data_IF_154471643936
#
_entry.id   IF_154471643936
#
_cell.length_a   1.000
_cell.length_b   1.000
_cell.length_c   1.000
_cell.angle_alpha   90.00
_cell.angle_beta   90.00
_cell.angle_gamma   90.00
#
_symmetry.space_group_name_H-M   'P 1'
#
loop_
_entity.id
_entity.type
_entity.pdbx_description
1 polymer ?
#
# COMPACT_ATOMS: atom_id res chain seq x y z
N UNK A 1 -11.41 16.90 -60.96
CA UNK A 1 -12.29 17.47 -59.62
C UNK A 1 -13.49 16.49 -59.21
N UNK A 2 -14.09 16.48 -57.85
CA UNK A 2 -12.75 16.52 -56.89
C UNK A 2 -14.04 14.82 -56.37
N UNK A 3 -13.59 13.89 -55.49
CA UNK A 3 -12.21 14.16 -54.63
C UNK A 3 -12.90 14.40 -53.07
N UNK A 4 -13.18 12.98 -52.37
CA UNK A 4 -14.18 12.48 -51.25
C UNK A 4 -13.95 10.89 -50.82
N UNK A 5 -13.14 10.74 -50.00
CA UNK A 5 -12.71 9.39 -49.48
C UNK A 5 -13.17 9.44 -48.23
N UNK A 6 -14.56 8.23 -47.99
CA UNK A 6 -14.65 8.60 -46.17
C UNK A 6 -13.54 7.13 -45.58
N UNK A 7 -13.40 7.48 -44.20
CA UNK A 7 -12.38 6.59 -43.81
C UNK A 7 -13.19 5.57 -43.05
N UNK A 8 -12.75 4.18 -43.03
CA UNK A 8 -13.46 3.53 -41.94
C UNK A 8 -13.02 3.60 -40.75
N UNK A 9 -13.99 3.75 -39.60
CA UNK A 9 -13.54 3.29 -38.38
C UNK A 9 -12.82 2.79 -38.15
N UNK A 10 -12.31 2.82 -36.87
CA UNK A 10 -10.90 1.67 -36.18
C UNK A 10 -10.98 0.45 -36.10
N UNK A 11 -10.99 -0.59 -36.65
CA UNK A 11 -11.10 -1.83 -36.48
C UNK A 11 -10.36 -2.16 -35.67
N UNK A 12 -9.05 -1.90 -35.18
CA UNK A 12 -8.40 -2.11 -34.15
C UNK A 12 -8.84 -2.18 -32.38
N UNK A 13 -9.57 -0.72 -32.69
CA UNK A 13 -10.19 -0.02 -31.39
C UNK A 13 -11.31 -1.02 -30.76
N UNK A 14 -12.26 -1.57 -32.14
CA UNK A 14 -12.73 -2.62 -31.73
C UNK A 14 -12.51 -3.75 -31.24
N UNK A 15 -11.75 -4.79 -32.17
CA UNK A 15 -10.99 -5.67 -31.27
C UNK A 15 -10.22 -5.73 -30.07
N UNK A 16 -9.75 -4.70 -29.45
CA UNK A 16 -8.82 -4.26 -28.56
C UNK A 16 -9.95 -4.21 -27.58
N UNK A 17 -11.24 -3.49 -27.64
CA UNK A 17 -12.53 -3.65 -26.47
C UNK A 17 -13.18 -4.51 -26.65
N UNK A 18 -12.66 -5.74 -27.50
CA UNK A 18 -13.67 -7.38 -27.40
C UNK A 18 -12.50 -8.10 -26.72
N UNK A 19 -11.11 -7.87 -26.82
CA UNK A 19 -9.99 -8.87 -25.94
C UNK A 19 -10.03 -8.16 -24.13
N UNK A 20 -10.24 -6.85 -24.01
CA UNK A 20 -10.64 -6.37 -22.91
C UNK A 20 -11.97 -7.29 -22.28
N UNK A 21 -12.90 -7.17 -23.05
CA UNK A 21 -13.93 -7.56 -22.27
C UNK A 21 -13.83 -9.49 -22.51
N UNK A 22 -13.30 -9.84 -23.07
CA UNK A 22 -13.07 -11.05 -23.56
C UNK A 22 -12.05 -11.39 -22.26
N UNK A 23 -10.99 -11.36 -21.40
CA UNK A 23 -10.03 -11.27 -20.46
C UNK A 23 -10.60 -10.72 -19.32
N UNK A 24 -11.57 -9.70 -18.95
CA UNK A 24 -12.46 -9.77 -18.46
C UNK A 24 -13.85 -11.21 -18.43
N UNK A 25 -14.15 -11.20 -19.20
CA UNK A 25 -14.85 -12.49 -19.23
C UNK A 25 -14.08 -13.67 -18.44
N UNK A 26 -12.79 -13.92 -18.98
CA UNK A 26 -12.62 -15.11 -18.37
C UNK A 26 -12.57 -14.80 -16.83
N UNK A 27 -11.95 -13.76 -15.92
CA UNK A 27 -12.39 -12.96 -14.96
C UNK A 27 -13.64 -13.19 -14.55
N UNK A 28 -14.29 -13.26 -15.23
CA UNK A 28 -15.99 -12.90 -14.57
C UNK A 28 -16.79 -14.42 -15.05
N UNK A 29 -16.57 -14.58 -13.81
CA UNK A 29 -17.61 -16.30 -13.58
C UNK A 29 -18.70 -15.07 -13.21
N UNK A 30 -20.04 -14.99 -14.41
CA UNK A 30 -21.57 -14.63 -14.04
C UNK A 30 -21.46 -13.31 -14.25
N UNK A 31 -21.94 -12.70 -15.64
CA UNK A 31 -23.15 -12.10 -15.65
C UNK A 31 -22.46 -10.28 -15.80
N UNK A 32 -22.78 -9.75 -16.52
CA UNK A 32 -23.49 -8.17 -16.84
C UNK A 32 -24.61 -7.89 -17.42
N UNK A 33 -25.19 -6.50 -17.00
CA UNK A 33 -25.49 -5.34 -17.90
C UNK A 33 -25.47 -4.38 -17.56
N UNK A 34 -25.49 -3.24 -17.96
CA UNK A 34 -25.32 -1.85 -18.20
C UNK A 34 -24.13 -1.02 -19.18
N UNK A 35 -24.90 -0.10 -19.93
CA UNK A 35 -24.06 0.65 -20.51
C UNK A 35 -24.45 2.03 -20.82
N UNK A 36 -24.25 3.21 -20.76
CA UNK A 36 -24.19 4.36 -20.90
C UNK A 36 -25.55 5.52 -20.57
N UNK A 37 -25.00 6.70 -20.45
CA UNK A 37 -25.62 7.93 -20.57
C UNK A 37 -25.78 8.61 -18.87
N UNK A 38 -24.60 9.50 -18.72
CA UNK A 38 -24.95 10.44 -17.92
C UNK A 38 -25.52 11.56 -18.42
N UNK A 39 -27.32 12.02 -18.11
CA UNK A 39 -27.55 13.23 -17.87
C UNK A 39 -28.00 13.65 -16.22
N UNK A 40 -27.45 14.43 -15.88
CA UNK A 40 -28.49 15.40 -14.76
C UNK A 40 -27.64 17.01 -15.07
N UNK A 41 -28.90 17.44 -15.35
CA UNK A 41 -29.01 19.15 -15.27
C UNK A 41 -28.68 19.77 -14.33
N UNK A 42 -27.85 20.81 -13.71
CA UNK A 42 -27.28 21.39 -12.56
C UNK A 42 -27.98 22.69 -13.06
N UNK A 43 -29.16 23.14 -12.26
CA UNK A 43 -29.58 24.42 -11.91
C UNK A 43 -28.83 25.10 -11.33
N UNK A 44 -28.20 26.31 -10.87
CA UNK A 44 -27.65 27.56 -10.13
C UNK A 44 -28.06 27.75 -9.22
N UNK A 45 -28.00 27.68 -7.95
CA UNK A 45 -28.45 28.92 -6.73
C UNK A 45 -26.77 29.55 -7.01
N UNK A 46 -27.81 30.92 -6.83
CA UNK A 46 -27.43 32.58 -6.85
C UNK A 46 -26.34 32.31 -5.13
N UNK A 47 -25.40 33.22 -5.61
CA UNK A 47 -24.33 33.29 -4.22
C UNK A 47 -25.72 34.98 -3.29
N UNK A 48 -24.95 34.79 -1.70
CA UNK A 48 -25.12 35.95 -1.26
C UNK A 48 -24.11 37.03 -1.33
N UNK A 49 -23.98 38.18 -1.60
CA UNK A 49 -23.24 39.14 -1.68
C UNK A 49 -22.48 39.32 0.20
N UNK A 50 -21.41 39.62 0.56
CA UNK A 50 -20.76 40.39 1.24
C UNK A 50 -19.10 40.42 0.97
N UNK A 51 -18.32 41.24 1.26
CA UNK A 51 -16.78 41.40 1.02
C UNK A 51 -16.48 42.15 2.47
N UNK A 52 -15.98 41.66 3.10
CA UNK A 52 -14.50 42.86 2.98
C UNK A 52 -13.62 42.10 3.23
N UNK A 53 -12.29 42.86 2.55
CA UNK A 53 -11.14 43.48 3.01
C UNK A 53 -10.13 41.93 3.20
N UNK A 54 -8.84 41.76 2.46
CA UNK A 54 -7.32 41.50 3.28
C UNK A 54 -6.92 42.99 4.03
N UNK A 55 -6.44 42.84 4.98
CA UNK A 55 -5.39 43.42 5.91
C UNK A 55 -4.71 42.66 6.52
N UNK A 56 -3.20 42.78 6.88
CA UNK A 56 -2.26 42.77 7.23
C UNK A 56 -1.47 43.12 8.54
N UNK A 57 -1.55 42.43 9.98
CA UNK A 57 -1.00 42.32 10.82
C UNK A 57 -0.31 41.74 11.38
N UNK A 58 1.19 41.69 11.58
CA UNK A 58 2.27 42.73 11.97
C UNK A 58 2.00 42.53 13.84
N UNK A 59 2.96 42.11 13.76
CA UNK A 59 4.00 41.67 15.49
C UNK A 59 3.62 43.07 16.52
N UNK A 60 3.26 43.26 17.67
CA UNK A 60 3.38 44.45 18.33
C UNK A 60 3.95 43.90 19.73
N UNK A 61 4.94 43.53 20.72
CA UNK A 61 5.05 43.73 22.11
C UNK A 61 4.33 44.83 22.72
N UNK A 62 3.52 43.80 23.61
CA UNK A 62 3.33 44.96 25.03
C UNK A 62 3.76 44.34 25.98
N UNK A 63 4.51 44.92 26.96
CA UNK A 63 4.90 44.12 28.21
C UNK A 63 4.38 45.23 29.62
N UNK A 64 3.54 44.61 30.67
CA UNK A 64 3.68 45.42 31.28
C UNK A 64 3.88 44.39 32.88
N UNK A 65 4.55 45.10 33.66
CA UNK A 65 5.41 44.68 35.09
C UNK A 65 4.28 45.04 36.38
N UNK A 66 4.34 44.00 37.38
CA UNK A 66 3.99 44.90 38.88
C UNK A 66 2.63 43.72 39.15
N UNK A 67 2.67 42.70 40.21
CA UNK A 67 3.58 43.07 41.46
C UNK A 67 3.32 42.05 42.58
N UNK A 68 4.69 41.96 43.19
CA UNK A 68 4.99 40.97 44.26
C UNK A 68 4.02 41.39 45.55
N UNK A 69 2.96 41.08 46.37
CA UNK A 69 3.39 41.06 48.09
C UNK A 69 3.15 39.95 48.77
N UNK A 70 4.02 39.69 49.53
CA UNK A 70 4.39 38.36 50.35
C UNK A 70 3.02 37.93 51.81
N UNK A 71 3.34 37.47 52.23
CA UNK A 71 2.10 37.42 53.75
C UNK A 71 2.63 35.96 54.50
N UNK A 72 3.13 36.03 55.45
CA UNK A 72 3.85 35.07 56.21
C UNK A 72 3.02 34.20 57.00
N UNK A 73 3.29 32.76 57.47
CA UNK A 73 2.87 32.07 58.70
C UNK A 73 1.66 31.49 58.72
N UNK A 74 1.49 30.44 59.72
CA UNK A 74 2.74 29.80 60.94
C UNK A 74 2.43 28.48 60.82
N UNK A 75 3.47 27.96 61.40
CA UNK A 75 3.42 26.28 61.54
C UNK A 75 3.59 25.68 63.13
N UNK A 76 2.12 24.82 62.93
CA UNK A 76 2.01 24.36 64.12
C UNK A 76 1.34 22.38 64.28
N UNK A 77 1.62 21.53 64.69
CA UNK A 77 2.90 21.04 65.93
C UNK A 77 2.22 19.58 66.40
N UNK A 78 3.26 19.38 66.59
CA UNK A 78 3.10 17.84 67.92
C UNK A 78 2.71 16.31 66.61
N UNK A 79 3.27 15.03 66.81
CA UNK A 79 4.12 14.39 67.65
C UNK A 79 3.65 13.79 68.81
N UNK A 80 3.46 12.71 69.23
CA UNK A 80 4.49 11.31 68.89
C UNK A 80 2.84 9.97 69.31
N UNK A 81 3.04 8.90 69.20
CA UNK A 81 4.32 8.08 69.44
C UNK A 81 4.42 6.70 69.44
N UNK A 82 5.49 5.94 69.23
CA UNK A 82 5.59 4.13 69.70
C UNK A 82 5.07 3.56 70.20
N UNK A 83 4.77 2.00 69.98
CA UNK A 83 5.57 1.12 69.84
C UNK A 83 4.90 -0.13 69.86
N UNK A 84 5.12 -1.13 68.97
CA UNK A 84 6.19 -2.63 69.18
C UNK A 84 6.31 -3.47 68.02
N UNK A 85 7.95 -3.76 67.95
CA UNK A 85 8.78 -5.28 67.31
C UNK A 85 8.13 -6.05 67.69
N UNK A 86 8.73 -6.50 66.81
CA UNK A 86 9.56 -8.05 66.26
C UNK A 86 10.06 -8.30 64.95
N UNK A 87 10.93 -8.69 64.74
CA UNK A 87 12.31 -8.66 63.35
C UNK A 87 12.19 -10.25 62.99
N UNK A 88 12.01 -10.57 61.87
CA UNK A 88 12.88 -11.71 60.72
C UNK A 88 13.14 -10.75 59.31
N UNK A 89 14.52 -11.09 59.61
CA UNK A 89 15.29 -10.51 58.01
C UNK A 89 14.53 -11.42 56.68
N UNK A 90 14.89 -10.83 56.08
CA UNK A 90 15.50 -10.75 54.36
C UNK A 90 16.52 -9.85 53.87
N UNK A 91 17.38 -9.94 53.32
CA UNK A 91 18.16 -8.24 52.61
C UNK A 91 17.23 -7.88 51.15
N UNK A 92 17.55 -6.88 51.12
CA UNK A 92 17.30 -5.98 49.84
C UNK A 92 18.40 -5.80 49.58
N UNK A 93 18.59 -5.58 48.05
CA UNK A 93 19.48 -4.52 47.32
C UNK A 93 19.34 -4.63 45.91
N UNK A 94 19.22 -3.81 45.01
CA UNK A 94 18.80 -3.51 44.10
C UNK A 94 19.94 -3.48 42.91
N UNK A 95 19.33 -3.60 42.13
CA UNK A 95 20.44 -3.97 40.32
C UNK A 95 19.34 -3.50 39.43
N UNK A 96 19.60 -2.58 38.42
CA UNK A 96 19.13 -2.39 37.27
C UNK A 96 18.07 -3.69 36.16
N UNK A 97 17.37 -3.09 35.91
CA UNK A 97 16.54 -4.09 34.94
C UNK A 97 17.22 -4.10 33.46
N UNK A 98 17.78 -5.40 33.19
CA UNK A 98 18.10 -5.94 31.92
C UNK A 98 16.78 -6.25 30.94
N UNK A 99 16.78 -5.64 29.82
CA UNK A 99 15.90 -6.11 28.70
C UNK A 99 15.95 -8.26 28.77
N UNK A 100 14.74 -8.44 28.12
CA UNK A 100 15.19 -10.26 28.31
C UNK A 100 15.42 -10.46 27.13
N UNK A 101 16.25 -11.69 27.13
CA UNK A 101 16.53 -12.35 25.25
C UNK A 101 15.82 -12.98 24.95
N UNK A 102 15.05 -12.82 23.92
CA UNK A 102 14.66 -13.71 22.89
C UNK A 102 15.29 -14.41 21.89
N UNK A 103 15.94 -15.47 22.31
CA UNK A 103 16.90 -16.59 21.34
C UNK A 103 15.54 -17.73 21.13
N UNK A 104 15.16 -17.76 19.53
CA UNK A 104 14.78 -18.34 19.36
C UNK A 104 14.23 -18.61 17.53
N UNK A 105 15.06 -19.20 16.98
CA UNK A 105 14.98 -19.72 14.99
C UNK A 105 14.95 -18.18 14.28
N UNK A 106 16.04 -17.95 14.18
CA UNK A 106 16.76 -18.20 12.33
C UNK A 106 18.02 -18.42 12.42
N UNK A 107 18.00 -19.52 12.31
CA UNK A 107 19.69 -19.84 11.79
C UNK A 107 20.52 -19.58 10.69
N UNK A 108 21.05 -18.41 10.96
CA UNK A 108 21.54 -17.54 9.61
C UNK A 108 21.59 -15.98 9.91
N UNK A 109 21.19 -15.59 11.13
CA UNK A 109 21.97 -14.07 10.91
C UNK A 109 23.49 -13.54 10.86
N UNK A 110 24.09 -13.19 9.93
CA UNK A 110 25.24 -12.48 10.31
C UNK A 110 25.60 -11.74 10.54
N UNK A 111 26.66 -11.19 10.63
CA UNK A 111 26.51 -9.86 11.54
C UNK A 111 26.09 -8.41 10.56
N UNK A 112 26.01 -8.59 9.11
CA UNK A 112 25.20 -7.86 8.09
C UNK A 112 23.98 -7.60 8.57
N UNK A 113 23.64 -8.38 9.44
CA UNK A 113 21.77 -7.80 9.83
C UNK A 113 21.55 -6.71 10.67
N UNK A 114 22.89 -6.98 11.91
CA UNK A 114 23.00 -6.25 12.96
C UNK A 114 23.18 -4.56 12.33
N UNK A 115 24.67 -4.79 11.53
CA UNK A 115 24.63 -3.47 10.85
C UNK A 115 23.29 -3.02 10.02
N UNK A 116 22.54 -3.47 9.76
CA UNK A 116 21.50 -2.99 8.74
C UNK A 116 20.82 -2.42 9.55
N UNK A 117 20.14 -3.26 10.67
CA UNK A 117 19.52 -2.80 12.09
C UNK A 117 19.87 -1.04 12.80
N UNK A 118 21.14 -1.12 12.70
CA UNK A 118 22.06 -0.20 13.62
C UNK A 118 21.87 1.23 12.36
N UNK A 119 22.03 1.14 11.20
CA UNK A 119 21.74 2.33 10.05
C UNK A 119 19.92 2.04 10.20
N UNK A 120 19.17 1.65 10.09
CA UNK A 120 17.85 2.36 10.87
C UNK A 120 17.79 2.75 11.51
N UNK A 121 18.24 2.49 12.70
CA UNK A 121 17.89 2.79 14.52
C UNK A 121 18.72 4.21 13.95
N UNK A 122 19.83 4.41 13.43
CA UNK A 122 20.86 5.25 13.87
C UNK A 122 19.32 6.65 12.90
N UNK A 123 18.86 6.19 11.30
CA UNK A 123 18.17 7.25 11.02
C UNK A 123 16.69 7.60 11.68
N UNK A 124 16.37 6.77 12.10
CA UNK A 124 14.69 6.60 12.97
C UNK A 124 15.21 7.38 14.25
N UNK A 125 16.10 7.61 14.10
CA UNK A 125 16.84 8.40 16.18
C UNK A 125 16.78 9.97 15.68
N UNK A 126 16.60 10.34 14.71
CA UNK A 126 16.45 11.56 13.99
C UNK A 126 15.70 12.45 14.24
N UNK A 127 15.83 13.77 15.36
CA UNK A 127 14.37 14.40 15.43
C UNK A 127 13.46 15.03 13.83
N UNK A 128 14.40 14.86 12.82
CA UNK A 128 13.47 14.66 11.46
C UNK A 128 14.45 13.84 10.67
N UNK A 129 13.58 12.48 10.36
CA UNK A 129 14.41 11.44 9.42
C UNK A 129 14.67 12.00 7.89
N UNK A 130 15.53 11.95 7.47
CA UNK A 130 15.78 12.36 6.04
C UNK A 130 15.52 11.12 5.68
N UNK A 131 14.23 11.37 4.39
CA UNK A 131 13.29 10.11 3.93
C UNK A 131 14.25 9.79 2.22
N UNK A 132 15.07 10.70 1.67
CA UNK A 132 16.01 9.54 0.68
C UNK A 132 17.40 8.94 1.33
N UNK A 133 17.13 9.26 2.39
CA UNK A 133 18.16 8.21 3.45
C UNK A 133 17.46 7.00 3.76
N UNK A 134 16.31 7.08 3.87
CA UNK A 134 15.32 6.15 4.49
C UNK A 134 14.99 5.26 2.72
N UNK A 135 15.03 5.55 1.83
CA UNK A 135 14.61 4.93 0.82
C UNK A 135 15.67 3.96 0.24
N UNK A 136 16.83 4.66 0.45
CA UNK A 136 18.42 3.90 0.02
C UNK A 136 18.21 2.58 0.96
N UNK A 137 18.23 3.07 2.36
CA UNK A 137 18.25 1.63 3.27
C UNK A 137 17.11 0.78 2.89
N UNK A 138 15.85 1.14 2.56
CA UNK A 138 14.17 0.59 2.29
C UNK A 138 14.62 -0.54 1.29
N UNK A 139 15.48 0.31 0.14
CA UNK A 139 15.53 -0.39 -1.29
C UNK A 139 15.96 -1.84 -1.12
N UNK A 140 16.63 -2.11 -0.27
CA UNK A 140 17.39 -3.53 0.20
C UNK A 140 16.48 -4.34 1.03
N UNK A 141 15.17 -4.26 1.29
CA UNK A 141 14.61 -4.27 2.85
C UNK A 141 14.51 -4.05 3.67
N UNK A 142 13.63 -3.96 4.31
CA UNK A 142 13.45 -3.22 5.48
C UNK A 142 12.88 -4.38 6.46
N UNK A 143 14.14 -4.27 8.30
CA UNK A 143 14.08 -5.47 9.21
C UNK A 143 12.68 -5.32 9.59
N UNK A 144 11.83 -6.48 9.92
CA UNK A 144 10.19 -6.53 10.15
C UNK A 144 9.51 -5.81 11.12
N UNK A 145 10.29 -5.76 12.06
CA UNK A 145 9.72 -4.76 13.24
C UNK A 145 9.90 -3.48 13.35
N UNK A 146 10.57 -2.96 12.36
CA UNK A 146 10.78 -1.50 11.83
C UNK A 146 9.78 -1.31 10.84
N UNK A 147 9.49 -1.91 10.18
CA UNK A 147 8.92 -1.90 8.79
C UNK A 147 7.77 -1.21 8.86
N UNK A 148 6.56 -1.17 9.83
CA UNK A 148 5.28 -0.58 10.17
C UNK A 148 5.67 1.45 10.68
N UNK A 149 6.60 1.52 10.93
CA UNK A 149 7.22 3.17 10.92
C UNK A 149 7.68 3.51 9.64
N UNK A 150 9.01 2.96 9.17
CA UNK A 150 9.40 3.01 7.97
C UNK A 150 8.26 3.41 6.95
N UNK A 151 7.15 2.27 6.58
CA UNK A 151 6.17 2.28 5.55
C UNK A 151 5.03 3.32 6.23
N UNK A 152 4.89 4.16 6.86
CA UNK A 152 3.83 5.23 7.36
C UNK A 152 4.72 6.20 6.68
N UNK A 153 6.35 6.27 7.49
CA UNK A 153 7.09 7.52 6.40
C UNK A 153 7.78 7.45 5.14
N UNK A 154 7.92 6.39 4.75
CA UNK A 154 7.49 6.46 3.05
C UNK A 154 6.98 6.87 2.49
N UNK A 155 5.67 6.49 2.58
CA UNK A 155 4.62 6.99 2.26
C UNK A 155 4.00 9.04 2.55
N UNK A 156 4.63 9.18 3.13
CA UNK A 156 4.09 10.54 3.60
C UNK A 156 3.23 10.58 4.95
N UNK A 157 2.70 9.57 5.19
CA UNK A 157 1.75 9.29 6.35
C UNK A 157 1.98 9.79 7.89
N UNK A 158 2.86 9.42 8.53
CA UNK A 158 4.00 9.86 9.44
C UNK A 158 4.54 11.27 8.95
N UNK A 159 4.79 12.42 9.05
CA UNK A 159 5.82 13.25 9.21
C UNK A 159 7.55 13.23 9.73
N UNK A 160 7.81 13.12 9.23
CA UNK A 160 9.58 13.15 9.05
C UNK A 160 9.52 13.27 10.97
N UNK A 161 9.40 14.66 11.41
CA UNK A 161 9.49 15.40 12.43
C UNK A 161 8.79 14.48 13.44
N UNK A 162 9.78 14.04 14.27
CA UNK A 162 9.38 13.08 15.48
C UNK A 162 8.47 13.42 16.63
N UNK A 163 9.09 14.75 16.86
CA UNK A 163 7.60 15.74 17.62
C UNK A 163 6.54 16.21 17.20
N UNK A 164 5.93 15.94 16.03
CA UNK A 164 4.61 16.14 14.98
C UNK A 164 4.16 15.13 15.08
N UNK A 165 4.71 13.56 14.81
CA UNK A 165 4.25 12.44 14.47
C UNK A 165 2.98 11.65 15.10
N UNK A 166 3.02 11.30 16.34
CA UNK A 166 1.82 11.15 17.46
C UNK A 166 0.90 11.97 17.52
N UNK A 167 1.28 13.26 17.02
CA UNK A 167 -0.27 14.15 17.09
C UNK A 167 -0.80 14.12 15.39
N UNK A 168 -0.12 13.98 14.32
CA UNK A 168 -0.72 13.84 13.26
C UNK A 168 -1.58 12.48 12.71
N UNK A 169 -0.71 11.08 13.54
CA UNK A 169 -1.31 10.12 13.41
C UNK A 169 -2.86 10.23 14.34
N UNK A 170 -2.66 10.77 15.43
CA UNK A 170 -4.44 10.56 16.13
C UNK A 170 -5.12 11.34 15.66
N UNK A 171 -4.99 12.49 14.92
CA UNK A 171 -6.03 13.01 14.24
C UNK A 171 -6.18 12.61 13.12
N UNK A 172 -5.26 12.09 12.56
CA UNK A 172 -5.83 10.68 11.15
C UNK A 172 -6.59 9.82 11.36
N UNK A 173 -6.49 8.95 12.29
CA UNK A 173 -6.77 7.85 12.79
C UNK A 173 -8.37 8.60 13.14
N UNK A 174 -8.65 8.97 13.76
CA UNK A 174 -9.99 9.92 14.40
C UNK A 174 -10.53 10.75 12.74
N UNK A 175 -10.21 11.17 11.75
CA UNK A 175 -10.46 11.88 10.20
C UNK A 175 -11.14 10.43 10.27
N UNK A 176 -10.38 9.60 10.01
CA UNK A 176 -11.09 8.18 9.31
C UNK A 176 -12.35 7.64 9.93
N UNK A 177 -12.27 7.20 11.55
CA UNK A 177 -13.51 7.06 12.37
C UNK A 177 -14.49 7.53 11.69
N UNK A 178 -14.34 9.76 11.61
CA UNK A 178 -15.45 10.10 11.20
C UNK A 178 -15.95 9.65 9.52
N UNK A 179 -15.23 9.63 8.98
CA UNK A 179 -15.72 8.96 7.79
C UNK A 179 -16.08 7.91 7.25
N UNK A 180 -15.75 6.57 8.11
CA UNK A 180 -16.77 5.96 8.24
C UNK A 180 -18.05 5.67 8.91
N UNK A 181 -17.70 6.48 10.11
CA UNK A 181 -19.06 6.84 10.13
C UNK A 181 -20.05 7.91 9.42
N UNK A 182 -19.54 9.17 8.60
CA UNK A 182 -20.42 9.51 7.72
C UNK A 182 -20.70 9.03 6.48
N UNK A 183 -20.08 7.66 5.75
CA UNK A 183 -20.12 6.90 4.78
C UNK A 183 -20.66 5.25 4.52
N UNK A 184 -19.83 4.63 5.89
CA UNK A 184 -20.46 3.39 5.82
C UNK A 184 -21.24 2.76 7.12
N UNK A 185 -21.13 3.38 8.20
CA UNK A 185 -22.19 3.43 9.01
C UNK A 185 -23.57 3.98 8.74
N UNK A 186 -24.12 4.32 7.80
CA UNK A 186 -25.71 4.51 7.39
C UNK A 186 -26.49 3.19 7.19
N UNK A 187 -27.68 3.65 7.23
CA UNK A 187 -28.93 2.46 6.58
C UNK A 187 -28.39 2.87 4.97
N UNK A 188 -28.93 1.65 4.38
CA UNK A 188 -29.51 0.93 2.93
C UNK A 188 -30.54 1.86 2.23
N UNK A 189 -30.96 2.45 3.11
CA UNK A 189 -31.90 3.20 2.15
C UNK A 189 -31.72 5.12 1.80
N UNK A 190 -30.25 4.77 2.47
CA UNK A 190 -29.50 5.91 2.27
C UNK A 190 -28.42 6.37 1.12
N UNK A 191 -28.36 4.90 0.75
CA UNK A 191 -27.34 4.78 -0.35
C UNK A 191 -28.06 4.80 -1.52
N UNK A 192 -27.32 5.05 -2.82
CA UNK A 192 -27.75 5.39 -4.31
C UNK A 192 -27.85 3.67 -4.02
N UNK A 193 -28.57 3.33 -5.72
CA UNK A 193 -27.99 1.41 -6.59
C UNK A 193 -26.65 1.56 -6.67
N UNK A 194 -26.09 2.85 -7.29
CA UNK A 194 -24.17 2.37 -7.80
C UNK A 194 -23.41 2.14 -5.98
N UNK A 195 -23.65 2.82 -4.92
CA UNK A 195 -23.00 2.77 -3.91
C UNK A 195 -23.48 0.99 -3.42
N UNK A 196 -25.17 0.78 -3.01
CA UNK A 196 -25.03 -0.41 -2.93
C UNK A 196 -24.74 -1.82 -3.74
N UNK A 197 -24.70 -1.29 -5.31
CA UNK A 197 -24.15 -2.57 -6.03
C UNK A 197 -22.72 -2.00 -5.61
N UNK A 198 -21.95 -1.80 -5.22
CA UNK A 198 -20.15 -1.26 -5.01
C UNK A 198 -20.19 -1.79 -3.56
N UNK A 199 -20.83 -1.69 -2.53
CA UNK A 199 -20.73 -2.31 -1.35
C UNK A 199 -20.69 -4.22 -1.67
N UNK A 200 -22.04 -4.16 -2.11
CA UNK A 200 -21.76 -5.68 -2.54
C UNK A 200 -20.61 -6.43 -3.39
N UNK A 201 -19.89 -5.98 -4.38
CA UNK A 201 -18.89 -6.03 -5.07
C UNK A 201 -17.88 -6.41 -4.03
N UNK A 202 -17.59 -5.67 -3.50
CA UNK A 202 -16.29 -5.26 -1.99
C UNK A 202 -16.74 -7.08 -1.15
N UNK A 203 -17.92 -6.76 -0.95
CA UNK A 203 -18.25 -7.77 0.09
C UNK A 203 -18.11 -9.17 -0.58
N UNK A 204 -18.32 -9.37 -1.83
CA UNK A 204 -18.07 -10.52 -2.54
C UNK A 204 -16.20 -10.95 -3.23
N UNK A 205 -15.67 -9.50 -2.77
CA UNK A 205 -14.00 -9.88 -3.46
C UNK A 205 -13.35 -10.27 -1.63
N UNK A 206 -13.67 -9.38 -0.66
CA UNK A 206 -13.23 -9.98 0.83
C UNK A 206 -12.99 -11.34 1.10
N UNK A 207 -14.13 -12.26 1.30
CA UNK A 207 -13.89 -13.63 1.05
C UNK A 207 -12.52 -14.06 0.09
N UNK A 208 -12.41 -13.90 -0.69
CA UNK A 208 -11.91 -13.78 -2.03
C UNK A 208 -10.41 -13.61 -1.78
N UNK A 209 -10.07 -12.43 -1.06
CA UNK A 209 -8.98 -12.02 -0.90
C UNK A 209 -7.96 -12.91 -0.44
N UNK A 210 -6.38 -13.13 -1.25
CA UNK A 210 -5.67 -13.99 -0.55
C UNK A 210 -6.35 -15.39 0.11
N UNK A 211 -6.48 -15.93 -0.20
CA UNK A 211 -7.51 -17.51 -0.51
C UNK A 211 -6.58 -18.65 0.45
N UNK A 212 -5.23 -18.59 -0.03
CA UNK A 212 -4.30 -19.40 0.35
C UNK A 212 -3.87 -19.24 1.97
N UNK A 213 -4.32 -17.95 2.55
CA UNK A 213 -3.72 -17.68 3.67
C UNK A 213 -4.97 -17.29 4.53
N UNK A 214 -5.33 -18.10 6.24
CA UNK A 214 -6.44 -18.70 6.23
C UNK A 214 -6.46 -17.15 7.66
N UNK A 215 -5.70 -16.06 7.73
CA UNK A 215 -5.65 -15.15 8.64
C UNK A 215 -7.02 -14.29 7.51
N UNK A 216 -7.14 -14.09 6.31
CA UNK A 216 -8.07 -13.25 5.82
C UNK A 216 -9.28 -13.82 6.06
N UNK A 217 -9.40 -15.27 6.37
CA UNK A 217 -10.79 -15.61 6.15
C UNK A 217 -11.51 -14.86 7.69
N UNK A 218 -10.71 -14.41 8.15
CA UNK A 218 -11.74 -13.95 9.98
C UNK A 218 -12.66 -13.02 9.29
N UNK A 219 -13.54 -12.89 9.94
CA UNK A 219 -14.31 -11.87 9.93
C UNK A 219 -14.54 -10.56 10.10
N UNK A 220 -14.07 -10.28 11.41
CA UNK A 220 -13.44 -9.23 11.39
C UNK A 220 -12.29 -8.72 10.85
N UNK A 221 -11.45 -9.34 10.36
CA UNK A 221 -10.33 -8.82 9.04
C UNK A 221 -11.30 -8.50 8.06
N UNK A 222 -12.34 -9.37 7.67
CA UNK A 222 -13.59 -9.11 6.38
C UNK A 222 -13.84 -7.84 6.56
N UNK A 223 -14.05 -7.29 7.65
CA UNK A 223 -15.17 -6.21 8.08
C UNK A 223 -14.39 -4.94 8.03
N UNK A 224 -13.16 -5.27 8.14
CA UNK A 224 -11.60 -4.33 8.29
C UNK A 224 -11.47 -4.03 6.52
N UNK A 225 -10.90 -5.01 5.88
CA UNK A 225 -11.06 -4.52 4.68
C UNK A 225 -12.76 -4.31 3.84
N UNK A 226 -13.58 -4.77 4.31
CA UNK A 226 -14.73 -4.00 3.90
C UNK A 226 -15.08 -2.34 3.96
N UNK A 227 -14.62 -2.06 5.05
CA UNK A 227 -14.82 -0.58 5.77
C UNK A 227 -13.81 0.28 4.82
N UNK A 228 -12.10 -0.36 4.71
CA UNK A 228 -11.58 0.66 4.17
C UNK A 228 -11.66 0.66 2.99
N UNK A 229 -12.47 -0.38 2.01
CA UNK A 229 -12.20 -0.26 0.53
C UNK A 229 -13.41 0.77 0.34
N UNK A 230 -14.66 0.26 0.70
CA UNK A 230 -15.84 0.95 0.78
C UNK A 230 -15.70 2.76 0.72
N UNK A 231 -14.83 3.12 2.07
CA UNK A 231 -14.35 4.88 2.67
C UNK A 231 -13.74 4.98 1.73
N UNK A 232 -12.20 4.19 1.15
CA UNK A 232 -12.12 4.70 -0.07
C UNK A 232 -12.50 5.18 -1.39
N UNK A 233 -13.88 3.76 -1.89
CA UNK A 233 -14.08 4.12 -2.77
C UNK A 233 -15.14 5.21 -3.39
N UNK A 234 -15.66 5.39 -2.30
CA UNK A 234 -16.57 6.29 -1.78
C UNK A 234 -16.23 7.93 -2.24
N UNK A 235 -14.57 8.00 -1.79
CA UNK A 235 -13.94 9.48 -1.45
C UNK A 235 -13.29 9.23 -2.80
N UNK A 236 -13.12 8.48 -4.04
CA UNK A 236 -12.51 8.30 -5.15
C UNK A 236 -13.01 8.30 -6.43
N UNK A 237 -14.60 8.87 -6.81
CA UNK A 237 -15.93 8.74 -7.36
C UNK A 237 -15.31 8.33 -9.13
N UNK A 238 -13.81 9.41 -9.46
CA UNK A 238 -13.26 8.76 -10.66
C UNK A 238 -12.60 7.49 -10.80
N UNK A 239 -12.80 6.90 -9.25
CA UNK A 239 -11.92 5.38 -9.49
C UNK A 239 -13.32 4.10 -9.02
N UNK A 240 -13.62 4.49 -7.92
CA UNK A 240 -14.95 3.70 -7.30
C UNK A 240 -14.04 2.60 -7.09
N UNK A 241 -14.61 1.23 -6.55
CA UNK A 241 -14.20 0.23 -6.48
C UNK A 241 -13.69 -0.79 -7.86
N UNK A 242 -12.53 -0.81 -7.92
CA UNK A 242 -11.81 -1.68 -9.00
C UNK A 242 -11.03 -3.26 -8.58
N UNK A 243 -11.86 -4.07 -8.84
CA UNK A 243 -11.11 -5.56 -8.21
C UNK A 243 -9.72 -5.44 -8.63
N UNK A 244 -9.01 -5.81 -7.54
CA UNK A 244 -7.41 -5.86 -7.69
C UNK A 244 -7.01 -4.91 -5.90
N UNK A 245 -8.02 -3.51 -6.31
CA UNK A 245 -7.08 -2.68 -4.85
C UNK A 245 -7.53 -3.76 -3.82
N UNK A 246 -8.18 -4.57 -3.32
CA UNK A 246 -8.26 -5.94 -2.51
C UNK A 246 -7.43 -5.96 -2.08
N UNK A 247 -6.25 -6.52 -2.61
CA UNK A 247 -5.19 -7.44 -2.58
C UNK A 247 -4.10 -6.27 -1.80
N UNK A 248 -4.63 -5.27 -2.61
CA UNK A 248 -3.81 -4.02 -1.91
C UNK A 248 -3.74 -3.22 -0.89
N UNK A 249 -4.43 -3.83 -0.30
CA UNK A 249 -4.75 -2.98 1.54
C UNK A 249 -4.16 -4.54 2.21
N UNK A 250 -3.76 -5.27 1.51
CA UNK A 250 -3.44 -6.75 2.52
C UNK A 250 -1.87 -6.88 2.98
N UNK A 251 -0.71 -6.11 2.52
CA UNK A 251 0.53 -5.61 2.41
C UNK A 251 0.62 -4.83 3.93
N UNK A 252 -0.91 -4.04 3.98
CA UNK A 252 -0.94 -2.68 4.84
C UNK A 252 -1.18 -3.42 6.09
N UNK A 253 -2.51 -3.90 6.43
CA UNK A 253 -2.95 -4.50 6.95
C UNK A 253 -1.93 -5.58 7.99
N UNK A 254 -1.15 -6.63 6.78
CA UNK A 254 -0.32 -7.30 7.75
C UNK A 254 0.95 -6.56 8.69
N UNK A 255 1.28 -5.59 8.06
CA UNK A 255 2.68 -4.61 8.08
C UNK A 255 1.80 -3.78 9.86
N UNK A 256 0.93 -3.48 9.89
CA UNK A 256 0.35 -2.51 11.30
C UNK A 256 -0.20 -3.75 12.11
N UNK A 257 -0.31 -4.66 11.58
CA UNK A 257 -0.99 -5.92 12.83
C UNK A 257 0.61 -6.41 13.93
N UNK A 258 1.31 -6.85 12.87
CA UNK A 258 2.71 -7.17 13.05
C UNK A 258 3.35 -6.49 14.38
N UNK A 259 2.80 -5.12 14.52
CA UNK A 259 3.15 -3.92 15.54
C UNK A 259 2.61 -4.38 16.89
N UNK A 260 1.15 -5.23 16.50
CA UNK A 260 0.86 -5.85 17.82
C UNK A 260 0.45 -7.29 18.25
N UNK A 261 1.09 -8.17 17.38
CA UNK A 261 0.82 -9.23 17.06
C UNK A 261 2.64 -10.00 16.97
N UNK A 262 2.63 -10.74 17.89
CA UNK A 262 4.05 -11.33 17.93
C UNK A 262 3.92 -12.99 17.41
N UNK A 263 5.03 -13.37 16.85
CA UNK A 263 5.31 -14.55 16.32
C UNK A 263 4.80 -14.43 14.42
N UNK A 264 4.70 -15.61 13.90
CA UNK A 264 3.91 -15.83 13.06
C UNK A 264 3.00 -15.63 12.22
N UNK A 265 1.96 -15.41 11.01
CA UNK A 265 0.26 -15.08 10.38
C UNK A 265 0.00 -16.19 10.98
N UNK A 266 0.52 -17.41 11.04
CA UNK A 266 -0.35 -18.73 11.37
C UNK A 266 -0.90 -19.15 12.40
N UNK A 267 -0.04 -18.30 13.98
CA UNK A 267 -0.06 -18.36 15.23
C UNK A 267 -1.18 -16.94 15.37
N UNK A 268 -1.05 -15.83 14.82
CA UNK A 268 -1.89 -14.55 15.23
C UNK A 268 -3.31 -14.72 15.18
N UNK A 269 -3.89 -14.36 16.85
CA UNK A 269 -5.32 -14.07 17.07
C UNK A 269 -5.71 -12.63 16.83
N UNK A 270 -7.22 -12.38 16.46
CA UNK A 270 -7.55 -11.04 16.47
C UNK A 270 -8.16 -10.89 17.66
N UNK A 271 -8.75 -12.04 18.17
CA UNK A 271 -8.94 -11.73 19.84
C UNK A 271 -8.54 -11.28 21.16
N UNK A 272 -6.86 -11.33 20.61
CA UNK A 272 -5.60 -10.19 21.14
C UNK A 272 -5.35 -8.69 21.22
N UNK A 273 -6.89 -8.08 20.15
CA UNK A 273 -6.37 -6.72 19.67
C UNK A 273 -7.58 -5.76 20.16
N UNK A 274 -7.76 -4.89 20.63
CA UNK A 274 -8.70 -4.01 21.15
C UNK A 274 -9.74 -3.55 20.26
N UNK A 275 -10.50 -3.17 20.63
CA UNK A 275 -11.25 -2.16 19.52
C UNK A 275 -10.92 -1.22 18.91
N UNK A 276 -9.99 -0.53 19.55
CA UNK A 276 -8.91 0.64 19.82
C UNK A 276 -7.94 -0.04 18.68
N UNK A 277 -7.07 -0.75 19.20
CA UNK A 277 -5.95 -1.03 18.20
C UNK A 277 -6.29 -1.35 16.59
N UNK A 278 -8.03 -2.15 16.31
CA UNK A 278 -8.23 -2.39 15.10
C UNK A 278 -8.96 -1.24 14.78
N UNK A 279 -9.36 0.02 15.19
CA UNK A 279 -9.52 1.32 14.29
C UNK A 279 -8.39 1.60 14.19
N UNK A 280 -7.36 1.76 15.03
CA UNK A 280 -6.68 2.49 14.34
C UNK A 280 -5.58 2.06 13.39
N UNK A 281 -5.27 0.58 13.50
CA UNK A 281 -4.70 -0.37 12.07
C UNK A 281 -5.69 -0.19 10.84
N UNK A 282 -6.38 -0.35 11.04
CA UNK A 282 -8.00 0.55 9.88
C UNK A 282 -7.46 1.75 9.30
N UNK A 283 -7.54 2.76 9.88
CA UNK A 283 -6.92 3.80 9.65
C UNK A 283 -5.40 4.39 9.22
N UNK A 284 -4.34 3.84 9.35
CA UNK A 284 -3.31 3.68 9.26
C UNK A 284 -3.31 2.50 7.98
N UNK A 285 -4.02 2.15 7.54
CA UNK A 285 -4.18 0.98 6.38
C UNK A 285 -4.83 1.79 5.19
N UNK A 286 -5.84 2.66 5.55
CA UNK A 286 -6.81 3.46 4.63
C UNK A 286 -5.96 4.77 4.37
N UNK A 287 -4.97 5.18 5.10
CA UNK A 287 -4.57 6.69 4.49
C UNK A 287 -3.49 6.00 3.91
N UNK A 288 -2.28 5.09 4.21
CA UNK A 288 -1.17 4.13 3.67
C UNK A 288 -2.07 3.90 1.84
N UNK A 289 -2.77 3.52 2.28
CA UNK A 289 -3.63 2.85 0.96
C UNK A 289 -3.33 3.60 -0.03
N UNK A 290 -4.12 5.13 0.46
CA UNK A 290 -4.82 6.60 -0.22
C UNK A 290 -3.35 6.84 -0.74
N UNK A 291 -2.27 7.03 0.02
CA UNK A 291 -1.18 8.04 -0.22
C UNK A 291 -0.15 7.16 -1.46
N UNK A 292 -0.40 5.51 -1.28
CA UNK A 292 0.48 4.81 -2.00
C UNK A 292 -0.67 4.47 -3.74
N UNK A 293 -1.90 4.84 -3.84
CA UNK A 293 -2.96 5.19 -4.96
C UNK A 293 -2.15 6.26 -5.65
N UNK A 294 -2.47 7.54 -4.68
CA UNK A 294 -2.28 9.33 -5.53
C UNK A 294 -1.14 8.77 -6.51
N UNK A 295 -0.12 7.99 -6.66
CA UNK A 295 1.29 7.58 -7.59
C UNK A 295 0.80 7.38 -8.86
N UNK A 296 -0.52 6.43 -8.81
CA UNK A 296 -1.23 5.20 -9.51
C UNK A 296 -2.57 5.54 -10.03
N UNK A 297 -3.33 6.92 -9.55
CA UNK A 297 -4.57 6.70 -10.17
C UNK A 297 -5.39 6.06 -11.26
N UNK A 298 -4.44 6.54 -12.09
CA UNK A 298 -5.00 6.32 -13.82
C UNK A 298 -4.73 4.59 -14.38
N UNK A 299 -4.27 3.74 -13.25
CA UNK A 299 -4.59 2.26 -13.63
C UNK A 299 -5.79 1.99 -13.01
N UNK A 300 -6.54 2.69 -11.81
CA UNK A 300 -8.38 2.15 -11.60
C UNK A 300 -9.35 2.99 -12.04
N UNK A 301 -9.05 4.12 -12.82
CA UNK A 301 -9.82 5.10 -13.67
C UNK A 301 -10.62 4.42 -14.60
N UNK A 302 -11.68 4.85 -15.20
CA UNK A 302 -12.60 4.12 -16.47
C UNK A 302 -11.66 3.69 -17.50
N UNK A 303 -11.66 2.72 -17.91
CA UNK A 303 -11.10 1.84 -18.36
C UNK A 303 -9.46 1.62 -18.26
N UNK A 304 -9.28 2.25 -17.53
CA UNK A 304 -7.60 2.00 -16.73
C UNK A 304 -6.45 2.05 -17.59
N UNK A 305 -6.53 2.95 -18.39
CA UNK A 305 -5.38 3.38 -19.13
C UNK A 305 -3.54 3.20 -18.85
N UNK A 306 -3.39 3.22 -17.33
CA UNK A 306 -2.15 3.45 -16.84
C UNK A 306 -1.91 1.99 -16.80
N UNK A 307 -2.61 1.39 -16.61
CA UNK A 307 -2.23 -0.55 -16.93
C UNK A 307 -2.15 -0.98 -18.63
N UNK A 308 -3.10 -0.13 -19.19
CA UNK A 308 -2.66 -0.35 -20.74
C UNK A 308 -1.21 0.20 -21.43
N UNK A 309 -0.79 1.38 -20.54
CA UNK A 309 -0.18 1.68 -20.82
C UNK A 309 2.02 0.89 -20.29
N UNK A 310 1.24 0.14 -19.40
CA UNK A 310 2.25 -0.28 -18.56
C UNK A 310 2.19 -1.33 -18.91
N UNK A 311 1.44 -2.84 -19.72
CA UNK A 311 1.79 -3.47 -20.40
C UNK A 311 2.08 -3.26 -21.86
N UNK A 312 2.04 -2.13 -22.84
CA UNK A 312 2.50 -1.66 -23.53
C UNK A 312 4.46 -1.81 -23.56
N UNK A 313 4.51 -0.87 -22.30
CA UNK A 313 6.01 -0.73 -21.63
C UNK A 313 6.21 -2.35 -21.67
N UNK A 314 5.85 -3.38 -20.98
CA UNK A 314 6.29 -4.65 -20.85
C UNK A 314 6.48 -4.89 -22.14
N UNK A 315 5.83 -4.77 -22.91
CA UNK A 315 5.92 -5.77 -24.02
C UNK A 315 7.13 -5.27 -25.19
N UNK A 316 7.34 -4.09 -25.40
CA UNK A 316 8.50 -3.48 -25.95
C UNK A 316 10.06 -2.99 -25.32
N UNK A 317 9.81 -3.51 -23.82
CA UNK A 317 10.89 -4.11 -23.01
C UNK A 317 11.29 -5.27 -23.25
N UNK A 318 11.09 -6.20 -23.00
CA UNK A 318 10.61 -7.41 -23.18
C UNK A 318 11.64 -7.95 -24.59
N UNK A 319 10.78 -7.53 -25.44
CA UNK A 319 11.22 -7.14 -26.71
C UNK A 319 12.97 -6.76 -27.14
N UNK A 320 12.78 -5.89 -26.33
CA UNK A 320 14.61 -4.92 -26.42
C UNK A 320 15.65 -6.10 -25.61
N UNK A 321 15.16 -7.13 -24.96
CA UNK A 321 15.88 -7.31 -23.74
C UNK A 321 15.86 -8.97 -23.99
N UNK A 322 15.05 -9.45 -24.39
CA UNK A 322 14.59 -10.86 -25.13
C UNK A 322 14.13 -10.78 -26.04
N UNK A 323 14.88 -10.65 -27.26
CA UNK A 323 13.74 -10.94 -28.73
C UNK A 323 12.80 -12.03 -29.07
N UNK A 324 13.92 -13.26 -28.55
CA UNK A 324 13.12 -14.47 -29.06
C UNK A 324 11.88 -14.82 -28.16
N UNK A 325 12.09 -14.03 -26.96
CA UNK A 325 10.85 -14.49 -26.08
C UNK A 325 9.60 -13.74 -26.35
N UNK A 326 9.69 -12.50 -26.84
CA UNK A 326 8.50 -11.61 -27.39
C UNK A 326 8.30 -11.87 -29.30
N UNK A 327 9.11 -12.53 -29.14
CA UNK A 327 8.71 -12.70 -31.22
C UNK A 327 8.16 -13.97 -30.71
N UNK A 328 8.51 -14.87 -29.71
CA UNK A 328 7.68 -16.29 -29.58
C UNK A 328 6.11 -16.22 -29.11
N UNK A 329 5.80 -15.17 -27.65
CA UNK A 329 4.55 -15.24 -27.61
C UNK A 329 3.69 -14.27 -28.73
N UNK A 330 4.00 -13.67 -29.46
CA UNK A 330 3.77 -13.17 -30.71
C UNK A 330 3.16 -14.12 -31.58
N UNK A 331 4.00 -15.11 -31.88
CA UNK A 331 3.99 -16.04 -33.21
C UNK A 331 2.52 -17.26 -32.38
N UNK A 332 2.49 -17.07 -31.01
CA UNK A 332 1.93 -18.31 -30.58
C UNK A 332 0.50 -17.64 -30.05
N UNK A 333 0.44 -16.00 -31.17
CA UNK A 333 -0.90 -14.87 -30.91
C UNK A 333 -1.17 -14.96 -29.53
N UNK A 334 -0.11 -14.31 -28.56
CA UNK A 334 -0.72 -14.25 -26.64
C UNK A 334 -0.54 -12.86 -26.86
N UNK A 335 -1.79 -11.96 -26.64
CA UNK A 335 -1.17 -10.53 -26.22
C UNK A 335 -0.82 -10.05 -24.94
N UNK A 336 -0.17 -9.96 -24.93
CA UNK A 336 0.73 -9.00 -23.66
C UNK A 336 -0.13 -9.11 -22.42
N UNK A 337 -1.48 -8.50 -22.95
CA UNK A 337 -2.29 -7.99 -22.16
C UNK A 337 -3.58 -9.13 -21.28
N UNK A 338 -3.45 -10.13 -21.87
CA UNK A 338 -4.19 -11.09 -21.27
C UNK A 338 -3.48 -12.29 -19.87
N UNK A 339 -2.37 -11.65 -19.74
CA UNK A 339 -1.07 -12.07 -18.37
C UNK A 339 -0.84 -10.69 -17.90
N UNK A 340 -0.33 -10.20 -18.26
CA UNK A 340 0.13 -8.49 -17.59
C UNK A 340 -0.83 -7.75 -17.13
N UNK A 341 -2.06 -8.03 -17.60
CA UNK A 341 -3.01 -7.04 -16.77
C UNK A 341 -3.36 -7.15 -15.42
N UNK A 342 -3.57 -8.95 -14.98
CA UNK A 342 -2.98 -9.46 -13.15
C UNK A 342 -1.87 -8.19 -12.71
N UNK A 343 -1.07 -8.59 -13.32
CA UNK A 343 0.46 -8.22 -12.59
C UNK A 343 0.22 -6.71 -12.51
N UNK A 344 0.04 -6.18 -13.31
CA UNK A 344 -0.23 -4.26 -12.80
C UNK A 344 -1.35 -4.01 -12.30
N UNK A 345 -2.45 -5.17 -11.92
CA UNK A 345 -3.69 -4.48 -11.52
C UNK A 345 -3.45 -4.93 -10.31
N UNK A 346 -2.52 -6.21 -9.55
CA UNK A 346 -2.43 -6.53 -8.38
C UNK A 346 -1.45 -5.88 -8.35
N UNK A 347 -0.17 -5.73 -8.48
CA UNK A 347 1.38 -5.26 -8.22
C UNK A 347 2.09 -6.32 -8.40
N UNK A 348 1.64 -7.87 -8.86
CA UNK A 348 2.45 -8.91 -8.74
C UNK A 348 2.37 -8.88 -7.60
N UNK A 349 1.30 -9.29 -6.73
CA UNK A 349 0.90 -10.02 -5.25
C UNK A 349 0.35 -11.50 -5.72
N UNK A 350 -0.57 -11.30 -6.40
CA UNK A 350 -1.02 -12.60 -6.58
C UNK A 350 -0.16 -13.95 -7.25
N UNK A 351 1.24 -13.26 -8.43
CA UNK A 351 1.98 -13.98 -8.59
C UNK A 351 3.56 -14.63 -7.76
N UNK A 352 3.34 -13.67 -6.66
CA UNK A 352 4.51 -14.28 -5.39
C UNK A 352 3.72 -14.99 -4.28
N UNK A 353 4.41 -15.32 -3.44
CA UNK A 353 4.14 -16.11 -2.36
C UNK A 353 3.93 -15.13 -1.21
N UNK A 354 2.67 -14.66 -0.55
CA UNK A 354 2.74 -14.12 0.11
C UNK A 354 3.58 -13.60 1.28
N UNK A 355 4.46 -14.51 2.01
CA UNK A 355 5.55 -14.06 2.65
C UNK A 355 6.56 -13.13 2.05
N UNK A 356 6.68 -12.80 0.95
CA UNK A 356 7.61 -12.82 0.33
C UNK A 356 7.06 -10.75 -0.48
N UNK A 357 5.62 -10.69 -0.03
CA UNK A 357 5.43 -9.38 -0.70
C UNK A 357 5.08 -8.53 0.41
N UNK A 358 5.66 -8.20 1.38
CA UNK A 358 6.29 -7.33 2.19
C UNK A 358 7.48 -6.80 1.96
N UNK A 359 8.46 -7.54 1.61
CA UNK A 359 9.43 -7.46 1.00
C UNK A 359 9.89 -7.02 -0.29
N UNK A 360 9.14 -7.48 -1.11
CA UNK A 360 8.82 -6.58 -2.55
C UNK A 360 8.48 -5.55 -1.95
N UNK A 361 7.48 -5.09 -1.37
CA UNK A 361 6.36 -3.52 -1.24
C UNK A 361 7.60 -2.66 -0.75
N UNK A 362 8.63 -3.54 0.43
CA UNK A 362 9.81 -2.27 0.32
C UNK A 362 10.83 -2.02 -0.30
N UNK A 363 10.87 -2.22 -1.45
CA UNK A 363 11.43 -1.96 -2.29
C UNK A 363 10.18 -0.82 -3.10
N UNK A 364 9.46 -1.26 -3.38
CA UNK A 364 8.11 0.07 -3.88
C UNK A 364 7.79 1.17 -3.33
N UNK A 365 8.22 1.15 -1.95
CA UNK A 365 7.49 2.34 -0.98
C UNK A 365 9.06 2.85 -0.91
N UNK A 366 10.59 2.29 -1.61
CA UNK A 366 11.49 2.84 -1.64
C UNK A 366 11.87 4.13 -2.74
N UNK A 367 11.31 2.89 -4.28
CA UNK A 367 11.04 3.91 -5.41
C UNK A 367 10.16 4.89 -5.25
N UNK A 368 9.00 4.86 -4.50
CA UNK A 368 7.89 5.96 -4.13
C UNK A 368 7.24 6.21 -5.80
N UNK A 369 7.57 7.95 -6.04
CA UNK A 369 6.80 8.10 -7.53
C UNK A 369 7.74 7.55 -8.47
N UNK A 370 8.35 6.92 -8.84
CA UNK A 370 8.81 6.21 -9.91
C UNK A 370 8.26 4.79 -9.82
N UNK A 371 7.84 4.24 -9.03
CA UNK A 371 7.06 2.51 -9.23
C UNK A 371 6.49 2.04 -10.20
N UNK A 372 5.49 3.34 -11.18
CA UNK A 372 5.26 2.89 -12.48
C UNK A 372 5.82 2.13 -13.01
N UNK A 373 6.99 3.13 -13.13
CA UNK A 373 8.53 3.32 -14.04
C UNK A 373 8.71 1.79 -14.17
N UNK A 374 9.55 1.37 -12.72
CA UNK A 374 10.25 0.42 -12.15
C UNK A 374 9.53 -0.99 -12.34
N UNK A 375 8.37 -0.82 -12.35
CA UNK A 375 7.02 -2.14 -12.05
C UNK A 375 7.23 -2.70 -13.57
N UNK A 376 7.61 -1.88 -14.54
CA UNK A 376 7.83 -2.47 -15.57
C UNK A 376 8.88 -3.74 -15.99
N UNK A 377 10.12 -2.89 -15.37
CA UNK A 377 11.43 -3.31 -15.33
C UNK A 377 11.45 -4.76 -13.96
N UNK A 378 10.64 -4.62 -13.20
CA UNK A 378 10.13 -5.78 -12.17
C UNK A 378 9.65 -6.70 -13.21
N UNK A 379 8.41 -6.76 -14.04
CA UNK A 379 7.46 -7.04 -14.39
C UNK A 379 8.62 -8.37 -15.32
N UNK A 380 9.32 -7.40 -16.45
CA UNK A 380 10.32 -7.93 -17.44
C UNK A 380 11.03 -9.16 -16.80
N UNK A 381 11.59 -8.56 -15.65
CA UNK A 381 12.62 -9.66 -15.32
C UNK A 381 11.75 -10.79 -14.52
N UNK A 382 10.76 -10.78 -14.15
CA UNK A 382 9.63 -11.47 -13.26
C UNK A 382 9.48 -12.50 -14.79
N UNK A 383 9.10 -11.61 -15.67
CA UNK A 383 8.79 -12.86 -17.12
C UNK A 383 10.15 -13.91 -17.74
N UNK A 384 11.11 -12.84 -17.76
CA UNK A 384 12.16 -13.69 -18.17
C UNK A 384 13.14 -14.53 -17.30
N UNK A 385 12.54 -14.65 -15.96
CA UNK A 385 12.96 -15.96 -15.22
C UNK A 385 12.64 -17.05 -16.31
N UNK A 386 11.85 -17.54 -17.13
CA UNK A 386 11.18 -18.59 -17.39
C UNK A 386 11.48 -18.49 -18.87
N UNK A 387 12.40 -17.62 -19.36
CA UNK A 387 12.64 -17.23 -20.66
C UNK A 387 12.91 -18.52 -21.57
N UNK A 388 13.95 -19.30 -21.29
CA UNK A 388 14.03 -21.31 -22.03
C UNK A 388 12.63 -21.73 -21.62
N UNK A 389 11.56 -21.27 -21.22
CA UNK A 389 10.87 -22.52 -20.97
C UNK A 389 9.92 -21.56 -21.84
N UNK A 390 9.30 -20.47 -21.77
CA UNK A 390 8.18 -19.51 -22.68
C UNK A 390 8.63 -19.98 -24.21
N UNK A 391 10.04 -20.34 -24.39
CA UNK A 391 10.20 -20.46 -26.02
C UNK A 391 9.62 -21.75 -26.68
N UNK A 392 9.18 -22.59 -25.54
CA UNK A 392 8.68 -24.11 -25.73
C UNK A 392 7.25 -23.94 -25.87
N UNK A 393 6.84 -23.03 -25.03
CA UNK A 393 5.29 -23.78 -24.86
C UNK A 393 4.65 -23.40 -25.84
N UNK A 394 3.48 -23.91 -26.40
CA UNK A 394 2.34 -23.25 -27.36
C UNK A 394 1.30 -22.65 -26.57
N UNK A 395 0.58 -22.02 -27.45
CA UNK A 395 -0.30 -20.91 -26.89
C UNK A 395 -1.08 -21.35 -25.65
N UNK A 396 -1.80 -22.54 -25.54
CA UNK A 396 -2.50 -23.05 -24.23
C UNK A 396 -1.56 -23.29 -23.23
N UNK A 397 -0.42 -23.89 -23.52
CA UNK A 397 0.83 -24.19 -22.34
C UNK A 397 1.12 -22.93 -22.03
N UNK A 398 1.52 -22.37 -22.49
CA UNK A 398 1.92 -20.62 -22.19
C UNK A 398 0.70 -19.84 -21.11
N UNK A 399 -0.23 -20.14 -21.58
CA UNK A 399 -1.65 -18.98 -21.10
C UNK A 399 -1.82 -20.17 -19.51
N UNK A 400 -1.62 -21.12 -19.84
CA UNK A 400 -1.79 -21.79 -18.01
C UNK A 400 -0.31 -21.91 -17.60
N UNK A 401 0.67 -21.81 -18.25
CA UNK A 401 1.86 -21.43 -17.08
C UNK A 401 1.85 -20.12 -16.31
N UNK A 402 2.04 -18.88 -17.75
CA UNK A 402 1.67 -17.48 -17.17
C UNK A 402 0.60 -16.86 -15.57
N UNK A 403 -0.73 -17.86 -16.20
CA UNK A 403 -0.95 -17.60 -15.12
C UNK A 403 -1.09 -18.37 -13.76
N UNK A 404 -0.20 -19.84 -14.03
CA UNK A 404 0.17 -20.25 -12.36
C UNK A 404 1.37 -20.45 -13.00
N UNK A 405 2.10 -19.48 -12.39
CA UNK A 405 3.90 -19.36 -12.49
C UNK A 405 4.45 -19.87 -10.82
N UNK A 406 5.27 -21.17 -11.04
CA UNK A 406 5.98 -22.20 -10.74
C UNK A 406 6.84 -21.11 -9.07
N UNK A 407 5.73 -19.88 -8.24
CA UNK A 407 6.71 -19.21 -7.64
C UNK A 407 6.49 -19.58 -5.91
N UNK A 408 5.66 -20.70 -5.77
CA UNK A 408 5.16 -21.12 -4.14
C UNK A 408 6.08 -21.30 -3.72
N UNK A 409 7.50 -21.81 -4.11
CA UNK A 409 8.68 -22.33 -2.60
C UNK A 409 10.04 -21.32 -3.22
N UNK A 410 9.40 -20.01 -3.81
CA UNK A 410 10.30 -19.08 -4.03
C UNK A 410 10.46 -18.44 -2.54
N UNK A 411 11.91 -18.39 -2.12
CA UNK A 411 12.20 -17.65 -0.64
C UNK A 411 12.63 -16.19 -1.14
N UNK A 412 13.48 -15.43 0.02
CA UNK A 412 13.89 -14.17 -0.39
C UNK A 412 14.81 -14.25 -1.76
N UNK A 413 15.59 -15.31 -1.88
CA UNK A 413 16.82 -15.12 -2.86
C UNK A 413 15.94 -15.32 -4.12
N UNK A 414 15.32 -15.97 -4.71
CA UNK A 414 14.79 -15.67 -5.86
C UNK A 414 13.85 -14.48 -6.37
N UNK A 415 13.69 -13.80 -5.14
CA UNK A 415 12.84 -12.24 -5.30
C UNK A 415 13.90 -11.63 -5.71
N UNK A 416 14.95 -11.29 -4.58
CA UNK A 416 16.53 -10.52 -5.04
C UNK A 416 16.70 -10.06 -5.89
N UNK A 417 16.86 -11.78 -6.80
CA UNK A 417 17.59 -11.95 -8.24
C UNK A 417 16.58 -11.57 -9.34
N UNK A 418 15.32 -11.12 -8.89
CA UNK A 418 14.51 -10.02 -9.99
C UNK A 418 14.59 -9.17 -9.54
N UNK A 419 14.62 -8.23 -8.74
CA UNK A 419 14.86 -7.51 -8.05
C UNK A 419 16.07 -6.67 -8.56
N UNK A 420 17.19 -7.44 -9.04
CA UNK A 420 18.58 -7.14 -8.71
C UNK A 420 18.90 -6.23 -10.54
N UNK A 421 18.59 -8.01 -10.90
CA UNK A 421 18.02 -8.07 -12.23
C UNK A 421 17.23 -6.51 -13.17
N UNK A 422 16.10 -6.55 -12.80
CA UNK A 422 15.21 -5.17 -12.77
C UNK A 422 15.87 -4.00 -12.67
N UNK A 423 17.18 -3.99 -11.55
CA UNK A 423 17.20 -2.65 -11.17
C UNK A 423 18.75 -2.43 -12.45
N UNK A 424 19.40 -3.71 -12.94
CA UNK A 424 20.38 -3.33 -13.48
C UNK A 424 19.92 -2.67 -14.89
N UNK A 425 18.80 -3.82 -15.43
CA UNK A 425 18.07 -2.93 -17.01
C UNK A 425 17.38 -1.52 -16.53
N UNK A 426 16.69 -1.65 -15.04
CA UNK A 426 16.49 0.13 -15.03
C UNK A 426 17.59 1.33 -15.28
N UNK A 427 18.71 0.36 -14.84
CA UNK A 427 20.30 1.16 -14.87
C UNK A 427 20.37 1.31 -16.36
N UNK A 428 20.79 0.40 -16.92
CA UNK A 428 20.87 0.46 -17.97
C UNK A 428 20.31 1.27 -19.88
N UNK A 429 19.04 0.88 -19.16
CA UNK A 429 17.96 1.45 -20.51
C UNK A 429 17.94 2.84 -20.18
N UNK A 430 17.99 3.65 -18.70
CA UNK A 430 17.57 4.54 -18.55
C UNK A 430 18.91 5.77 -18.31
N UNK A 431 20.35 4.67 -18.72
CA UNK A 431 21.75 5.49 -18.97
C UNK A 431 21.89 5.61 -20.52
N UNK A 432 20.77 4.86 -21.29
CA UNK A 432 20.82 5.11 -22.61
C UNK A 432 20.46 5.93 -23.63
N UNK A 433 20.58 7.56 -23.30
CA UNK A 433 19.75 8.64 -24.53
C UNK A 433 19.99 8.21 -25.65
N UNK A 434 20.82 7.52 -26.13
CA UNK A 434 20.83 7.52 -27.81
C UNK A 434 19.99 6.15 -27.85
N UNK A 435 18.45 6.11 -28.32
CA UNK A 435 17.96 5.45 -29.43
C UNK A 435 16.49 5.71 -29.73
N UNK A 436 15.95 6.88 -28.64
CA UNK A 436 14.69 7.27 -28.91
C UNK A 436 14.20 8.08 -30.62
N UNK A 437 15.06 8.06 -31.16
CA UNK A 437 14.97 8.21 -32.89
C UNK A 437 15.48 7.21 -33.38
N UNK A 438 14.27 6.71 -34.29
CA UNK A 438 14.79 5.42 -34.90
C UNK A 438 13.28 4.83 -35.50
#
# INVERSE_FOLDING_TARGET
MSGGGGGSPNNTEWRFNQTLRNVQGMLKGRSFPGKVLLTRRSEPLSPPDYSPSFESEHDEDERKEGSRQEGEGQASGNSFDNASSKKSNILSTSSSNSLPDAQGLVSGARATDSARIAKFTTELSRPAVILDKLRELSWSGVPPYMRPNVWRLLLGYAPPNKDRREGVLTRKRLEYVECVSQYYDIPDSERSDEEITMLRQIAVDCPRTVPDVTFFQNHQIQKSLERILYTWAIRHPANGYVQGINDLVTPFLVVFLSEHLDGNMDTWSVDNLSAQDISNIEADCYWCLSKFLDGMQDHYTFAQPGIQRLVFRLKELVRRIDEPVSKHIEEQGLEFLQFAFRWFNCLLIREVPFHLVTRLWDTYLAEGDYLPDFLVYISASFLLTWSDKLQKLDFQEMVMFLQHLPTRTWAHHELEMVLSRAYMWHTMFKSSPSHLAG
#
